data_IF_084813456478
#
_entry.id   IF_084813456478
#
_cell.length_a   1.000
_cell.length_b   1.000
_cell.length_c   1.000
_cell.angle_alpha   90.00
_cell.angle_beta   90.00
_cell.angle_gamma   90.00
#
_symmetry.space_group_name_H-M   'P 1'
#
loop_
_entity.id
_entity.type
_entity.pdbx_description
1 polymer ?
#
# COMPACT_ATOMS: atom_id res chain seq x y z
N UNK A 1 -32.23 -3.11 1.06
CA UNK A 1 -31.17 -3.92 0.07
C UNK A 1 -30.28 -4.52 0.34
N UNK A 2 -30.26 -5.60 -0.17
CA UNK A 2 -28.92 -7.04 0.16
C UNK A 2 -27.94 -5.83 -1.06
N UNK A 3 -26.62 -6.05 -0.65
CA UNK A 3 -26.06 -5.52 -1.27
C UNK A 3 -25.20 -6.70 -2.45
N UNK A 4 -25.34 -7.00 -3.88
CA UNK A 4 -24.80 -7.84 -4.90
C UNK A 4 -23.63 -8.28 -4.55
N UNK A 5 -23.29 -9.79 -3.84
CA UNK A 5 -21.94 -9.65 -3.56
C UNK A 5 -21.39 -11.21 -4.54
N UNK A 6 -20.38 -10.73 -5.16
CA UNK A 6 -20.29 -11.55 -6.68
C UNK A 6 -19.08 -12.45 -6.65
N UNK A 7 -18.76 -13.90 -6.93
CA UNK A 7 -17.61 -14.26 -6.99
C UNK A 7 -17.16 -14.47 -7.83
N UNK A 8 -16.16 -15.53 -8.43
CA UNK A 8 -15.08 -15.26 -9.00
C UNK A 8 -15.74 -15.61 -10.72
N UNK A 9 -16.61 -16.05 -11.13
CA UNK A 9 -17.23 -16.28 -12.50
C UNK A 9 -17.90 -14.49 -12.78
N UNK A 10 -18.65 -14.18 -11.42
CA UNK A 10 -18.74 -13.32 -12.03
C UNK A 10 -17.64 -11.54 -12.42
N UNK A 11 -16.60 -11.68 -11.68
CA UNK A 11 -15.76 -11.01 -11.87
C UNK A 11 -15.11 -11.08 -12.94
N UNK A 12 -14.89 -12.34 -13.57
CA UNK A 12 -14.66 -12.59 -14.46
C UNK A 12 -15.62 -11.96 -15.90
N UNK A 13 -16.85 -12.83 -15.36
CA UNK A 13 -17.82 -12.41 -16.54
C UNK A 13 -18.19 -10.46 -16.70
N UNK A 14 -18.06 -9.71 -16.08
CA UNK A 14 -17.97 -8.28 -15.99
C UNK A 14 -16.70 -7.84 -16.71
N UNK A 15 -15.61 -8.26 -16.16
CA UNK A 15 -14.30 -7.77 -16.83
C UNK A 15 -14.63 -8.22 -18.61
N UNK A 16 -14.93 -9.17 -18.63
CA UNK A 16 -14.63 -9.87 -20.25
C UNK A 16 -16.21 -8.95 -20.95
N UNK A 17 -17.19 -8.19 -20.42
CA UNK A 17 -17.42 -7.83 -21.13
C UNK A 17 -17.24 -6.06 -21.12
N UNK A 18 -16.42 -5.60 -20.41
CA UNK A 18 -15.37 -4.35 -20.27
C UNK A 18 -14.60 -4.75 -21.66
N UNK A 19 -13.73 -5.60 -21.40
CA UNK A 19 -12.91 -6.26 -22.69
C UNK A 19 -13.31 -6.19 -24.06
N UNK A 20 -14.99 -6.81 -23.90
CA UNK A 20 -15.14 -6.38 -25.72
C UNK A 20 -15.65 -5.06 -25.93
N UNK A 21 -15.91 -4.15 -24.95
CA UNK A 21 -16.33 -2.85 -25.25
C UNK A 21 -15.08 -1.93 -25.42
N UNK A 22 -13.89 -1.91 -24.35
CA UNK A 22 -12.71 -1.25 -24.89
C UNK A 22 -12.48 -0.83 -26.44
N UNK A 23 -11.87 0.27 -26.70
CA UNK A 23 -11.68 0.46 -27.48
C UNK A 23 -9.81 -0.21 -28.05
N UNK A 24 -9.24 -0.04 -26.80
CA UNK A 24 -7.96 -0.57 -26.95
C UNK A 24 -7.43 -1.81 -25.95
N UNK A 25 -6.10 -2.00 -26.21
CA UNK A 25 -5.70 -2.96 -25.23
C UNK A 25 -4.90 -2.13 -23.59
N UNK A 26 -5.04 -3.01 -22.43
CA UNK A 26 -5.54 -2.27 -21.37
C UNK A 26 -4.78 -3.49 -20.23
N UNK A 27 -3.94 -3.19 -19.59
CA UNK A 27 -3.44 -4.06 -18.88
C UNK A 27 -4.18 -3.69 -17.00
N UNK A 28 -4.69 -4.32 -16.87
CA UNK A 28 -5.90 -4.34 -15.11
C UNK A 28 -5.13 -5.06 -13.80
N UNK A 29 -4.66 -4.43 -13.11
CA UNK A 29 -4.51 -5.07 -11.75
C UNK A 29 -5.77 -5.19 -11.11
N UNK A 30 -5.86 -6.27 -10.16
CA UNK A 30 -7.11 -6.81 -9.67
C UNK A 30 -6.28 -6.97 -8.19
N UNK A 31 -6.55 -5.88 -7.59
CA UNK A 31 -6.05 -6.22 -6.08
C UNK A 31 -7.24 -6.11 -5.03
N UNK A 32 -7.56 -5.74 -3.99
CA UNK A 32 -8.77 -5.97 -2.21
C UNK A 32 -9.06 -7.44 -2.45
N UNK A 33 -10.76 -7.27 -2.58
CA UNK A 33 -11.39 -8.42 -1.98
C UNK A 33 -11.79 -9.22 -3.61
N UNK A 34 -11.67 -8.56 -4.69
CA UNK A 34 -11.64 -9.46 -5.82
C UNK A 34 -10.40 -9.98 -6.57
N UNK A 35 -9.45 -9.83 -5.69
CA UNK A 35 -8.37 -10.89 -6.24
C UNK A 35 -8.26 -11.74 -5.28
N UNK A 36 -8.35 -11.97 -4.18
CA UNK A 36 -8.98 -12.57 -2.82
C UNK A 36 -10.11 -13.62 -3.65
N UNK A 37 -10.91 -13.16 -3.92
CA UNK A 37 -11.90 -14.27 -4.48
C UNK A 37 -11.32 -14.94 -5.31
N UNK A 38 -10.97 -14.33 -6.57
CA UNK A 38 -10.32 -14.92 -7.89
C UNK A 38 -9.36 -16.22 -7.05
N UNK A 39 -8.62 -15.78 -6.15
CA UNK A 39 -8.32 -17.41 -5.33
C UNK A 39 -8.72 -18.24 -4.73
N UNK A 40 -10.03 -17.75 -4.34
CA UNK A 40 -10.62 -18.81 -3.93
C UNK A 40 -10.31 -18.47 -1.85
N UNK A 41 -9.81 -17.54 -1.80
CA UNK A 41 -9.54 -17.10 -0.44
C UNK A 41 -10.69 -15.99 0.29
N UNK A 42 -11.50 -16.08 -0.48
CA UNK A 42 -12.73 -15.13 -0.16
C UNK A 42 -13.91 -15.75 -0.94
N UNK A 43 -15.29 -15.73 -0.32
CA UNK A 43 -15.90 -16.64 -0.90
C UNK A 43 -16.93 -15.91 -2.12
N UNK A 44 -17.14 -14.25 -1.56
CA UNK A 44 -17.45 -13.32 -2.57
C UNK A 44 -16.66 -11.74 -1.94
N UNK A 45 -17.06 -10.53 -3.13
CA UNK A 45 -17.00 -9.53 -2.81
C UNK A 45 -18.01 -8.55 -3.16
N UNK A 46 -18.05 -6.98 -2.75
CA UNK A 46 -19.04 -6.39 -3.52
C UNK A 46 -18.28 -5.01 -4.08
N UNK A 47 -16.73 -4.71 -3.97
CA UNK A 47 -16.02 -4.30 -4.83
C UNK A 47 -14.89 -4.48 -5.97
N UNK A 48 -14.89 -4.27 -6.65
CA UNK A 48 -13.88 -4.29 -7.80
C UNK A 48 -12.55 -3.28 -7.65
N UNK A 49 -11.39 -3.56 -6.58
CA UNK A 49 -10.85 -2.67 -6.96
C UNK A 49 -9.86 -2.92 -7.98
N UNK A 50 -9.41 -2.60 -8.79
CA UNK A 50 -8.72 -2.24 -10.09
C UNK A 50 -7.36 -0.83 -10.54
N UNK A 51 -6.64 -0.88 -10.52
CA UNK A 51 -5.42 -0.44 -10.75
C UNK A 51 -5.13 -0.56 -11.90
N UNK A 52 -4.83 0.66 -13.02
CA UNK A 52 -4.24 0.77 -13.87
C UNK A 52 -2.94 1.89 -13.51
N UNK A 53 -2.00 1.73 -15.01
CA UNK A 53 -0.61 2.52 -15.13
C UNK A 53 -0.93 3.63 -15.37
N UNK A 54 -1.80 3.90 -16.39
CA UNK A 54 -2.19 5.37 -16.56
C UNK A 54 -3.47 6.40 -16.68
N UNK A 55 -3.67 7.49 -16.73
CA UNK A 55 -5.08 8.19 -16.73
C UNK A 55 -5.89 7.80 -17.80
N UNK A 56 -5.10 7.41 -19.17
CA UNK A 56 -5.88 7.30 -20.26
C UNK A 56 -6.47 6.07 -20.30
N UNK A 57 -5.67 4.45 -19.56
CA UNK A 57 -6.20 3.67 -20.17
C UNK A 57 -7.28 3.47 -18.43
N UNK A 58 -7.72 4.23 -17.48
CA UNK A 58 -8.43 4.57 -16.91
C UNK A 58 -9.21 4.99 -17.39
N UNK A 59 -9.54 5.95 -18.13
CA UNK A 59 -10.46 6.87 -18.60
C UNK A 59 -11.12 5.60 -19.77
N UNK A 60 -10.84 4.57 -20.35
CA UNK A 60 -10.93 4.11 -21.49
C UNK A 60 -11.82 2.89 -20.44
N UNK A 61 -11.44 2.90 -19.52
CA UNK A 61 -11.91 1.43 -18.44
C UNK A 61 -13.07 1.75 -18.09
N UNK A 62 -12.97 3.17 -17.61
CA UNK A 62 -14.36 3.76 -17.22
C UNK A 62 -15.76 4.13 -17.38
N UNK A 63 -15.12 4.31 -18.70
CA UNK A 63 -16.05 4.37 -20.41
C UNK A 63 -16.99 2.99 -20.82
N UNK A 64 -16.09 1.90 -20.60
CA UNK A 64 -16.14 0.51 -21.11
C UNK A 64 -17.38 0.43 -19.39
N UNK A 65 -17.13 0.43 -18.46
CA UNK A 65 -17.85 0.08 -17.59
C UNK A 65 -19.15 1.15 -17.42
N UNK A 66 -19.26 1.92 -17.64
CA UNK A 66 -20.47 2.65 -17.87
C UNK A 66 -21.25 2.57 -19.02
N UNK A 67 -20.60 2.26 -20.18
CA UNK A 67 -21.70 0.96 -21.13
C UNK A 67 -21.89 -0.02 -20.48
N UNK A 68 -21.75 -0.83 -19.87
CA UNK A 68 -22.56 -2.06 -18.87
C UNK A 68 -23.22 -1.48 -17.59
N UNK A 69 -23.47 -0.19 -17.90
CA UNK A 69 -24.18 0.57 -16.43
C UNK A 69 -24.12 0.29 -15.18
N UNK A 70 -22.89 0.58 -15.09
CA UNK A 70 -21.80 1.38 -14.16
C UNK A 70 -22.58 2.65 -13.94
N UNK A 71 -22.85 3.28 -13.28
CA UNK A 71 -22.71 5.27 -12.96
C UNK A 71 -21.87 5.69 -12.01
N UNK A 72 -21.64 6.84 -12.09
CA UNK A 72 -21.09 7.54 -11.55
C UNK A 72 -21.44 7.52 -9.71
N UNK A 73 -20.89 6.89 -8.72
CA UNK A 73 -21.56 6.83 -7.75
C UNK A 73 -21.46 8.52 -6.37
N UNK A 74 -22.57 8.82 -6.37
CA UNK A 74 -22.27 10.33 -6.05
C UNK A 74 -22.36 9.97 -4.68
N UNK A 75 -22.07 9.02 -3.95
CA UNK A 75 -22.63 8.69 -2.29
C UNK A 75 -20.92 7.90 -1.78
N UNK A 76 -20.06 9.09 -1.96
CA UNK A 76 -18.57 8.83 -1.34
C UNK A 76 -18.93 8.93 -0.06
N UNK A 77 -18.51 7.75 0.39
CA UNK A 77 -18.43 7.76 2.14
C UNK A 77 -17.46 8.34 2.37
N UNK A 78 -17.60 8.73 3.42
CA UNK A 78 -16.25 9.76 4.03
C UNK A 78 -15.10 9.08 4.66
N UNK A 79 -14.78 7.87 4.14
CA UNK A 79 -13.89 6.89 3.90
C UNK A 79 -12.76 6.84 2.95
N UNK A 80 -13.98 7.52 1.76
CA UNK A 80 -13.58 7.71 0.30
C UNK A 80 -13.10 8.86 -0.17
N UNK A 81 -13.02 9.92 1.38
CA UNK A 81 -12.74 11.29 0.76
C UNK A 81 -11.18 11.62 0.70
N UNK A 82 -10.30 11.00 1.21
CA UNK A 82 -8.81 11.32 0.69
C UNK A 82 -8.38 10.07 -0.74
N UNK A 83 -9.67 9.60 -1.37
CA UNK A 83 -9.22 8.86 -2.74
C UNK A 83 -9.03 9.94 -3.62
N UNK A 84 -8.15 10.98 -3.68
CA UNK A 84 -7.78 11.95 -4.93
C UNK A 84 -8.05 11.92 -5.95
N UNK A 85 -7.34 10.46 -6.46
CA UNK A 85 -7.26 9.76 -7.58
C UNK A 85 -7.80 8.77 -7.94
N UNK A 86 -9.11 8.44 -7.50
CA UNK A 86 -9.77 7.15 -7.99
C UNK A 86 -11.46 7.65 -8.21
N UNK A 87 -11.22 6.95 -9.69
CA UNK A 87 -13.07 6.90 -9.84
C UNK A 87 -13.67 5.73 -9.12
N UNK A 88 -14.98 6.61 -8.66
CA UNK A 88 -15.70 4.75 -7.57
C UNK A 88 -17.08 4.89 -8.87
N UNK A 89 -17.23 3.70 -9.29
CA UNK A 89 -18.35 3.61 -10.05
C UNK A 89 -19.19 2.10 -9.61
N UNK A 90 -20.65 3.00 -9.75
CA UNK A 90 -21.59 1.85 -8.94
C UNK A 90 -22.57 1.58 -9.78
N UNK A 91 -23.15 0.08 -9.42
CA UNK A 91 -24.28 -0.59 -10.36
C UNK A 91 -25.60 -0.23 -9.07
N UNK A 92 -26.83 -0.05 -9.81
CA UNK A 92 -27.95 0.01 -9.30
C UNK A 92 -27.97 -1.50 -8.19
N UNK A 93 -27.61 -2.78 -8.77
CA UNK A 93 -27.55 -3.76 -7.80
C UNK A 93 -26.60 -3.56 -6.74
N UNK A 94 -25.91 -2.52 -6.97
CA UNK A 94 -24.54 -2.24 -5.50
C UNK A 94 -23.23 -3.10 -5.84
N UNK A 95 -23.23 -3.56 -6.98
CA UNK A 95 -21.70 -3.91 -7.49
C UNK A 95 -20.72 -2.68 -7.34
N UNK A 96 -19.67 -2.55 -7.34
CA UNK A 96 -18.87 -1.61 -6.97
C UNK A 96 -17.75 -1.62 -7.78
N UNK A 97 -17.11 -0.36 -8.57
CA UNK A 97 -15.57 -0.34 -9.27
C UNK A 97 -15.03 0.58 -8.42
N UNK A 98 -13.77 0.52 -7.87
CA UNK A 98 -12.84 1.27 -7.63
C UNK A 98 -11.91 1.55 -8.68
N UNK A 99 -11.42 2.47 -9.29
CA UNK A 99 -10.09 2.56 -10.48
C UNK A 99 -9.33 3.27 -9.69
N UNK A 100 -8.13 3.63 -9.44
CA UNK A 100 -6.82 3.40 -9.25
C UNK A 100 -5.86 3.81 -10.20
N UNK A 101 -5.00 4.71 -10.06
CA UNK A 101 -4.46 5.28 -11.06
C UNK A 101 -2.82 5.37 -10.72
N UNK A 102 -1.83 4.74 -10.72
CA UNK A 102 -0.24 4.64 -9.92
C UNK A 102 -0.75 4.45 -8.61
N UNK A 103 -1.51 4.86 -7.84
CA UNK A 103 -1.61 4.82 -6.79
C UNK A 103 -2.46 4.80 -5.70
N UNK A 104 -2.71 3.96 -4.69
CA UNK A 104 -3.89 3.21 -3.57
C UNK A 104 -3.95 3.83 -2.75
N UNK A 105 -5.26 4.11 -2.43
CA UNK A 105 -5.82 4.79 -0.95
C UNK A 105 -4.92 5.96 -0.93
N UNK A 106 -4.01 6.70 -2.15
CA UNK A 106 -3.34 7.92 -1.48
C UNK A 106 -1.86 7.76 -0.53
N UNK A 107 -2.19 6.72 -0.27
CA UNK A 107 -0.64 5.89 1.06
C UNK A 107 0.27 4.84 -0.01
N UNK A 108 -0.02 4.04 -0.93
CA UNK A 108 0.88 3.36 -1.45
C UNK A 108 1.16 3.54 -2.93
N UNK A 109 2.43 3.62 -3.84
CA UNK A 109 2.37 3.78 -4.88
C UNK A 109 2.34 2.39 -5.38
N UNK A 110 1.35 1.72 -6.71
CA UNK A 110 1.60 0.70 -7.77
C UNK A 110 2.93 0.37 -7.93
N UNK A 111 4.22 -0.09 -7.20
CA UNK A 111 5.61 -0.35 -7.83
C UNK A 111 5.36 -0.88 -8.85
N UNK A 112 6.92 -0.96 -9.46
CA UNK A 112 7.10 -2.15 -10.20
C UNK A 112 7.27 -3.46 -10.05
N UNK A 113 7.70 -2.79 -8.81
CA UNK A 113 8.26 -4.35 -8.10
C UNK A 113 6.41 -5.41 -7.43
N UNK A 114 5.53 -4.19 -7.50
CA UNK A 114 4.17 -4.81 -7.75
C UNK A 114 3.79 -5.55 -8.47
N UNK A 115 4.08 -4.69 -9.65
CA UNK A 115 3.72 -4.95 -10.98
C UNK A 115 4.17 -6.68 -11.39
N UNK A 116 5.52 -6.80 -11.22
CA UNK A 116 6.05 -8.24 -11.50
C UNK A 116 5.96 -9.36 -10.71
N UNK A 117 4.78 -9.28 -9.66
CA UNK A 117 4.86 -9.83 -9.00
C UNK A 117 3.18 -10.50 -8.97
N UNK A 118 2.61 -9.70 -9.71
CA UNK A 118 1.02 -9.74 -10.51
C UNK A 118 1.27 -11.33 -11.44
N UNK A 119 0.29 -11.81 -11.09
CA UNK A 119 -0.23 -12.82 -11.74
C UNK A 119 -0.89 -12.68 -13.13
N UNK A 120 -0.76 -12.97 -14.38
CA UNK A 120 -1.41 -12.93 -15.14
C UNK A 120 -2.76 -13.77 -14.80
N UNK A 121 -3.62 -13.76 -15.39
CA UNK A 121 -5.14 -14.41 -14.89
C UNK A 121 -5.59 -15.09 -16.30
N UNK A 122 -5.81 -13.82 -16.70
CA UNK A 122 -6.98 -14.19 -18.07
C UNK A 122 -6.63 -12.94 -19.27
N UNK A 123 -6.39 -12.75 -20.48
CA UNK A 123 -6.90 -11.71 -21.68
C UNK A 123 -8.12 -12.11 -22.24
N UNK A 124 -8.74 -11.33 -21.50
CA UNK A 124 -10.39 -10.68 -21.40
C UNK A 124 -10.65 -10.11 -22.52
N UNK A 125 -10.85 -10.57 -24.19
CA UNK A 125 -10.95 -9.50 -25.30
C UNK A 125 -9.48 -8.53 -25.25
N UNK A 126 -10.09 -7.22 -24.94
CA UNK A 126 -8.49 -6.26 -24.58
C UNK A 126 -8.56 -5.72 -23.24
N UNK A 127 -8.46 -5.99 -22.10
CA UNK A 127 -8.87 -6.79 -20.76
C UNK A 127 -7.64 -7.42 -20.90
N UNK A 128 -6.23 -7.11 -20.18
CA UNK A 128 -5.46 -8.16 -19.87
C UNK A 128 -5.26 -8.38 -18.46
N UNK A 129 -5.41 -9.20 -17.90
CA UNK A 129 -6.05 -9.23 -16.20
C UNK A 129 -5.07 -9.66 -15.30
N UNK A 130 -4.54 -8.70 -14.57
CA UNK A 130 -3.58 -9.51 -13.81
C UNK A 130 -4.07 -9.05 -12.19
N UNK A 131 -3.42 -10.13 -11.00
CA UNK A 131 -4.41 -10.46 -9.99
C UNK A 131 -2.94 -10.23 -9.34
N UNK A 132 -2.70 -9.35 -8.07
CA UNK A 132 -1.82 -9.06 -7.17
C UNK A 132 -1.42 -10.43 -6.01
N UNK A 133 -0.15 -9.97 -6.19
CA UNK A 133 0.42 -10.86 -5.00
C UNK A 133 -0.14 -10.73 -3.48
N UNK A 134 -0.27 -12.25 -2.66
CA UNK A 134 -0.83 -11.88 -1.34
C UNK A 134 -0.44 -10.37 -0.52
N UNK A 135 1.36 -10.81 -0.68
CA UNK A 135 1.74 -9.76 -0.15
C UNK A 135 1.50 -8.38 -0.24
N UNK A 136 1.12 -8.24 -1.56
CA UNK A 136 0.81 -6.76 -2.04
C UNK A 136 -0.66 -6.39 -1.33
N UNK A 137 -1.47 -7.42 -1.35
CA UNK A 137 -2.72 -6.95 -0.93
C UNK A 137 -2.83 -7.23 0.85
N UNK A 138 -1.81 -7.60 1.45
CA UNK A 138 -1.93 -7.81 2.66
C UNK A 138 -1.47 -6.06 2.89
N UNK A 139 -0.68 -5.58 1.96
CA UNK A 139 0.34 -4.25 2.44
C UNK A 139 -0.46 -3.33 2.19
N UNK A 140 -1.75 -3.48 1.19
CA UNK A 140 -2.57 -2.18 0.64
C UNK A 140 -3.62 -2.11 1.61
N UNK A 141 -4.06 -3.53 2.36
CA UNK A 141 -5.21 -3.41 3.20
C UNK A 141 -4.46 -2.81 4.87
N UNK A 142 -3.35 -3.53 4.83
CA UNK A 142 -2.85 -2.45 6.38
C UNK A 142 -2.56 -0.89 6.32
N UNK A 143 -3.09 -0.42 5.24
CA UNK A 143 -3.11 1.35 5.13
C UNK A 143 -4.52 2.23 5.32
N UNK A 144 -5.72 0.82 5.53
CA UNK A 144 -6.98 1.18 5.51
C UNK A 144 -7.40 1.12 6.98
N UNK A 145 -8.62 1.91 7.21
CA UNK A 145 -8.92 1.67 8.48
C UNK A 145 -10.04 1.13 8.74
N UNK A 146 -10.53 0.08 7.78
CA UNK A 146 -11.92 -0.43 8.28
C UNK A 146 -11.53 -2.17 9.14
N UNK A 147 -12.43 -2.12 9.49
CA UNK A 147 -12.52 -3.61 10.32
C UNK A 147 -12.58 -4.76 9.90
N UNK A 148 -13.35 -4.81 8.48
CA UNK A 148 -12.99 -5.82 7.78
C UNK A 148 -11.58 -6.51 7.54
N UNK A 149 -11.01 -5.34 6.98
CA UNK A 149 -9.40 -5.51 6.47
C UNK A 149 -8.74 -6.33 7.43
N UNK A 150 -9.23 -6.53 8.37
CA UNK A 150 -8.17 -7.79 9.28
C UNK A 150 -8.96 -8.78 9.03
N UNK A 151 -10.06 -9.21 9.14
CA UNK A 151 -10.10 -10.76 8.54
C UNK A 151 -9.75 -10.69 7.59
N UNK A 152 -9.63 -10.55 6.22
CA UNK A 152 -8.75 -9.82 5.20
C UNK A 152 -7.55 -10.56 5.31
N UNK A 153 -6.73 -9.47 6.15
CA UNK A 153 -5.64 -10.05 6.53
C UNK A 153 -5.37 -11.20 7.01
N UNK A 154 -6.10 -11.40 8.16
CA UNK A 154 -5.99 -12.64 8.56
C UNK A 154 -5.93 -13.96 8.32
N UNK A 155 -7.33 -13.61 6.61
CA UNK A 155 -7.02 -14.72 5.87
C UNK A 155 -5.67 -14.87 4.90
N UNK A 156 -4.96 -13.53 4.45
CA UNK A 156 -3.97 -13.96 4.12
C UNK A 156 -2.82 -14.58 4.53
N UNK A 157 -2.73 -14.41 5.74
CA UNK A 157 -1.26 -14.35 6.54
C UNK A 157 -1.26 -16.38 6.88
N UNK A 158 -2.68 -16.72 6.78
CA UNK A 158 -2.92 -18.03 7.30
C UNK A 158 -2.41 -18.79 5.74
N UNK A 159 -2.07 -18.37 5.06
CA UNK A 159 -1.73 -19.04 3.41
C UNK A 159 -0.44 -18.62 3.32
N UNK A 160 0.74 -18.19 4.24
CA UNK A 160 1.94 -17.73 4.21
C UNK A 160 2.27 -16.68 3.08
N UNK A 161 2.87 -15.63 4.01
CA UNK A 161 3.03 -14.76 3.56
C UNK A 161 4.87 -14.48 3.41
N UNK A 162 5.54 -13.87 2.13
CA UNK A 162 6.94 -13.85 2.51
C UNK A 162 7.17 -12.66 3.21
N UNK A 163 8.15 -12.46 4.35
CA UNK A 163 8.44 -11.39 5.04
C UNK A 163 9.11 -10.29 4.36
N UNK A 164 10.29 -11.27 3.55
CA UNK A 164 11.40 -10.50 3.02
C UNK A 164 10.75 -9.26 1.34
N UNK A 165 9.45 -9.83 1.03
CA UNK A 165 8.71 -9.23 0.13
C UNK A 165 8.32 -8.43 0.62
N UNK A 166 7.35 -7.87 1.78
CA UNK A 166 6.52 -7.50 2.63
C UNK A 166 7.30 -6.20 3.22
N UNK A 167 8.55 -6.71 3.72
CA UNK A 167 9.38 -5.40 4.20
C UNK A 167 10.25 -4.83 3.41
N UNK A 168 10.44 -5.59 2.27
CA UNK A 168 11.05 -5.01 0.67
C UNK A 168 10.63 -3.86 0.30
N UNK A 169 9.24 -4.28 0.20
CA UNK A 169 7.98 -2.66 -0.84
C UNK A 169 8.31 -2.12 0.76
N UNK A 170 8.08 -2.04 1.56
CA UNK A 170 7.94 -1.06 2.43
C UNK A 170 9.36 0.07 2.03
N UNK A 171 10.07 -0.32 2.43
CA UNK A 171 11.36 -0.04 2.09
C UNK A 171 11.36 0.87 0.64
N UNK A 172 11.06 0.34 -0.28
CA UNK A 172 11.15 1.03 -1.44
C UNK A 172 9.57 1.73 -1.98
N UNK A 173 8.26 1.63 -0.81
CA UNK A 173 7.59 2.72 -0.79
C UNK A 173 7.99 4.22 -0.27
N UNK A 174 8.58 4.19 1.03
CA UNK A 174 9.57 4.99 1.34
C UNK A 174 10.42 5.89 0.59
N UNK A 175 11.18 5.10 -0.92
CA UNK A 175 12.18 5.57 -1.48
C UNK A 175 11.64 6.43 -2.40
N UNK A 176 10.41 5.72 -3.03
CA UNK A 176 9.53 6.31 -3.84
C UNK A 176 8.74 7.31 -3.66
N UNK A 177 8.43 7.55 -2.06
CA UNK A 177 8.01 9.11 -1.68
C UNK A 177 8.88 10.18 -1.73
N UNK A 178 10.17 9.98 -1.29
CA UNK A 178 11.27 10.71 -0.63
C UNK A 178 11.23 10.24 0.79
N UNK A 179 12.03 10.58 1.27
CA UNK A 179 12.16 10.09 3.00
C UNK A 179 11.67 11.22 3.61
N UNK A 180 11.98 12.81 3.01
CA UNK A 180 11.66 13.64 4.12
C UNK A 180 9.59 13.87 3.90
N UNK A 181 9.08 13.63 2.70
CA UNK A 181 7.61 13.10 2.39
C UNK A 181 7.26 11.99 2.73
N UNK A 182 7.72 10.69 3.25
CA UNK A 182 7.14 9.37 3.29
C UNK A 182 6.71 9.37 4.80
N UNK A 183 5.34 9.11 4.59
CA UNK A 183 5.11 8.46 6.19
C UNK A 183 5.60 6.98 6.18
N UNK A 184 6.21 6.67 7.70
CA UNK A 184 6.74 4.89 7.95
C UNK A 184 5.79 4.16 8.19
N UNK A 185 5.71 3.49 6.81
CA UNK A 185 5.12 2.26 6.14
C UNK A 185 4.93 1.29 7.16
N UNK A 186 6.00 0.75 7.74
CA UNK A 186 6.28 -0.08 8.64
C UNK A 186 5.37 0.61 9.94
N UNK A 187 5.23 1.61 10.52
CA UNK A 187 4.59 1.54 11.75
C UNK A 187 2.68 1.25 11.30
N UNK A 188 2.00 2.00 10.32
CA UNK A 188 0.98 1.68 9.59
C UNK A 188 0.88 0.36 9.85
N UNK A 189 1.65 -0.78 9.07
CA UNK A 189 1.60 -2.48 9.58
C UNK A 189 1.41 -2.59 10.75
N UNK A 190 2.83 -1.97 11.42
CA UNK A 190 2.64 -2.77 12.65
C UNK A 190 1.63 -2.00 13.71
N UNK A 191 1.06 -1.32 13.66
CA UNK A 191 -0.46 -1.11 13.78
C UNK A 191 -1.33 -2.30 13.62
N UNK A 192 -1.07 -2.44 12.28
CA UNK A 192 -2.31 -3.51 12.44
C UNK A 192 -1.67 -5.02 12.59
N UNK A 193 -0.39 -5.31 12.43
CA UNK A 193 -0.37 -6.62 13.05
C UNK A 193 -0.75 -6.42 14.80
N UNK A 194 -0.21 -5.65 15.32
CA UNK A 194 -0.84 -6.07 16.94
C UNK A 194 -2.37 -5.89 16.85
N UNK A 195 -2.88 -5.13 15.92
CA UNK A 195 -4.26 -5.07 16.43
C UNK A 195 -5.27 -6.75 15.87
N UNK A 196 -4.10 -7.21 14.80
CA UNK A 196 -4.62 -8.86 14.52
C UNK A 196 -4.03 -9.48 15.80
N UNK A 197 -2.59 -9.57 16.19
CA UNK A 197 -2.77 -10.41 17.02
C UNK A 197 -3.76 -10.42 18.64
N UNK A 198 -3.95 -9.35 18.97
CA UNK A 198 -5.30 -8.61 19.63
C UNK A 198 -6.46 -9.80 19.25
N UNK A 199 -6.95 -9.09 18.22
CA UNK A 199 -8.42 -9.87 18.00
C UNK A 199 -8.01 -11.34 17.65
N UNK A 200 -6.98 -11.96 16.70
CA UNK A 200 -7.02 -13.17 16.89
C UNK A 200 -6.02 -14.43 17.54
N UNK A 201 -5.86 -13.94 18.65
CA UNK A 201 -4.73 -14.45 19.59
C UNK A 201 -3.72 -15.21 18.92
N UNK A 202 -3.15 -14.63 17.94
CA UNK A 202 -1.76 -14.94 17.23
C UNK A 202 -0.74 -14.46 17.42
N UNK A 203 0.47 -14.93 17.02
CA UNK A 203 1.84 -14.16 17.27
C UNK A 203 2.53 -14.51 15.74
N UNK A 204 2.73 -12.97 15.36
CA UNK A 204 3.59 -12.68 14.22
C UNK A 204 4.99 -13.37 14.13
N UNK A 205 5.87 -14.09 13.41
CA UNK A 205 7.13 -14.12 14.03
C UNK A 205 8.07 -13.29 13.66
N UNK A 206 7.58 -12.49 12.41
CA UNK A 206 8.45 -11.18 11.86
C UNK A 206 8.42 -9.76 12.80
N UNK A 207 7.03 -9.79 13.39
CA UNK A 207 6.38 -8.79 14.17
C UNK A 207 7.87 -7.72 14.75
N UNK A 208 8.80 -8.05 15.52
CA UNK A 208 10.11 -7.62 15.66
C UNK A 208 10.76 -7.74 15.21
N UNK A 209 11.24 -7.75 13.75
CA UNK A 209 12.18 -7.24 12.83
C UNK A 209 11.25 -6.12 12.37
N UNK A 210 10.05 -5.99 12.29
CA UNK A 210 9.05 -4.96 11.43
C UNK A 210 9.12 -3.73 12.71
N UNK A 211 8.95 -3.93 13.92
CA UNK A 211 8.63 -2.80 14.72
C UNK A 211 10.19 -2.37 14.83
N UNK A 212 11.58 -2.90 15.19
CA UNK A 212 12.93 -2.35 15.02
C UNK A 212 12.91 -1.20 13.83
N UNK A 213 12.49 -1.68 12.14
CA UNK A 213 12.88 -1.00 11.54
C UNK A 213 11.28 0.33 11.30
N UNK A 214 10.45 0.57 11.61
CA UNK A 214 9.68 1.29 12.39
C UNK A 214 10.02 2.67 13.33
N UNK A 215 10.45 2.06 14.52
CA UNK A 215 11.20 2.84 15.19
C UNK A 215 12.71 3.42 14.69
N UNK A 216 13.56 2.61 13.81
CA UNK A 216 14.64 3.26 13.49
C UNK A 216 14.11 4.58 12.05
N UNK A 217 13.05 4.11 11.36
CA UNK A 217 12.80 4.87 10.64
C UNK A 217 11.73 6.71 10.82
N UNK A 218 11.16 6.19 12.58
CA UNK A 218 10.53 7.40 13.23
C UNK A 218 11.83 8.07 13.75
N UNK A 219 12.57 7.20 14.43
CA UNK A 219 13.85 8.25 15.29
C UNK A 219 14.17 8.81 14.00
N UNK A 220 14.25 8.46 13.06
CA UNK A 220 15.32 9.27 11.82
C UNK A 220 14.52 10.54 11.12
N UNK A 221 13.26 10.58 10.92
CA UNK A 221 12.51 11.38 11.35
C UNK A 221 12.15 12.47 12.01
N UNK A 222 12.19 11.89 13.48
CA UNK A 222 12.71 13.04 14.31
C UNK A 222 13.97 13.41 14.49
N UNK A 223 15.15 13.16 14.40
CA UNK A 223 16.21 13.47 14.02
C UNK A 223 16.54 14.25 13.03
N UNK A 224 15.94 14.21 11.74
CA UNK A 224 15.80 15.33 10.94
C UNK A 224 15.61 16.56 10.69
N UNK A 225 14.50 16.79 11.52
CA UNK A 225 13.86 17.82 11.83
C UNK A 225 14.82 18.79 12.77
N UNK A 226 15.50 18.02 13.76
CA UNK A 226 16.09 18.94 14.62
C UNK A 226 17.88 19.06 13.90
N UNK A 227 18.32 17.79 13.21
CA UNK A 227 19.48 18.23 12.15
C UNK A 227 19.00 19.37 11.80
N UNK A 228 17.77 19.60 10.75
CA UNK A 228 17.24 20.91 9.85
C UNK A 228 17.41 22.44 11.04
N UNK A 229 17.06 21.89 12.28
CA UNK A 229 17.18 23.43 13.00
C UNK A 229 18.19 23.39 13.36
N UNK A 230 19.62 23.20 13.03
CA UNK A 230 21.02 23.27 13.11
C UNK A 230 21.50 22.42 14.57
N UNK A 231 21.07 21.41 15.05
CA UNK A 231 21.49 20.31 15.73
C UNK A 231 22.24 19.42 15.16
N UNK A 232 23.88 19.46 15.63
CA UNK A 232 24.84 18.44 14.33
C UNK A 232 25.52 17.64 15.22
N UNK A 233 25.43 17.92 16.25
CA UNK A 233 25.84 16.82 17.97
C UNK A 233 25.54 15.76 18.10
N UNK A 234 25.89 14.50 18.21
CA UNK A 234 25.32 13.32 18.46
C UNK A 234 24.48 13.25 20.12
N UNK A 235 25.61 13.77 20.95
CA UNK A 235 24.95 13.73 22.39
C UNK A 235 23.92 14.79 22.46
N UNK A 236 24.14 15.53 21.84
CA UNK A 236 22.69 16.74 21.99
C UNK A 236 21.86 16.38 21.33
N UNK A 237 22.08 15.82 19.85
CA UNK A 237 20.33 15.05 19.65
C UNK A 237 20.07 14.22 20.65
N UNK A 238 20.50 13.28 21.40
CA UNK A 238 20.55 11.92 21.69
C UNK A 238 19.48 12.54 23.19
N UNK A 239 20.11 13.64 23.77
CA UNK A 239 19.71 14.73 25.23
C UNK A 239 18.37 15.01 25.07
N UNK A 240 18.16 15.81 23.71
CA UNK A 240 17.23 16.65 22.83
C UNK A 240 15.59 15.52 22.82
N UNK A 241 16.08 14.21 22.32
CA UNK A 241 15.28 12.85 21.63
C UNK A 241 14.65 12.68 22.73
N UNK A 242 15.58 12.56 23.64
CA UNK A 242 15.56 11.53 25.28
C UNK A 242 15.81 9.95 24.54
N UNK A 243 16.55 10.01 23.73
CA UNK A 243 16.80 8.77 23.24
C UNK A 243 18.39 7.96 23.77
N UNK A 244 18.54 6.41 23.76
CA UNK A 244 20.27 6.60 23.90
C UNK A 244 20.96 6.55 22.88
N UNK A 245 22.32 6.95 23.31
CA UNK A 245 23.06 7.32 22.07
C UNK A 245 23.81 6.12 21.25
N UNK A 246 23.13 4.89 21.60
CA UNK A 246 23.48 4.16 20.35
C UNK A 246 22.40 4.22 19.24
N UNK A 247 21.22 3.89 19.92
CA UNK A 247 19.12 3.92 18.64
C UNK A 247 19.36 5.61 18.16
N UNK A 248 20.24 6.82 18.78
CA UNK A 248 20.43 7.91 17.93
C UNK A 248 21.98 7.53 16.66
N UNK A 249 22.55 6.75 17.20
CA UNK A 249 23.48 6.28 16.28
C UNK A 249 22.89 5.62 14.98
N UNK A 250 22.07 4.92 15.13
CA UNK A 250 21.56 3.83 14.65
C UNK A 250 20.66 4.94 13.43
N UNK A 251 19.67 5.65 13.87
CA UNK A 251 19.01 6.30 13.32
C UNK A 251 19.75 7.44 12.09
N UNK A 252 21.09 7.88 12.86
CA UNK A 252 21.90 8.54 12.56
C UNK A 252 22.56 7.85 10.86
N UNK A 253 22.41 6.89 11.11
CA UNK A 253 23.40 5.47 10.14
C UNK A 253 22.14 5.51 8.85
N UNK A 254 21.01 5.45 9.52
CA UNK A 254 19.73 5.18 8.24
C UNK A 254 19.86 5.98 7.44
N UNK A 255 19.85 7.73 8.12
CA UNK A 255 19.74 8.90 7.36
C UNK A 255 20.97 8.99 6.10
N UNK A 256 22.09 8.81 6.33
CA UNK A 256 23.71 8.30 5.62
C UNK A 256 22.82 7.63 4.69
N UNK A 257 22.68 6.88 4.89
CA UNK A 257 22.59 5.02 3.71
C UNK A 257 21.10 6.27 3.12
N UNK A 258 19.97 6.92 2.98
CA UNK A 258 19.00 6.92 2.77
C UNK A 258 19.67 8.68 2.01
N UNK A 259 20.84 9.06 2.20
CA UNK A 259 21.36 10.25 1.77
C UNK A 259 20.75 11.60 2.22
N UNK A 260 20.01 11.75 3.73
CA UNK A 260 19.30 12.77 3.51
C UNK A 260 20.68 13.82 5.04
N UNK A 261 21.81 12.94 5.09
CA UNK A 261 22.81 13.54 5.72
C UNK A 261 24.34 12.93 5.49
N UNK A 262 24.87 13.65 5.73
CA UNK A 262 26.70 13.02 5.93
C UNK A 262 27.39 12.96 6.80
N UNK A 263 27.90 12.32 7.22
CA UNK A 263 28.66 12.30 8.06
C UNK A 263 30.17 12.03 8.10
N UNK A 264 30.36 13.35 8.83
CA UNK A 264 32.40 13.24 8.65
C UNK A 264 32.73 12.83 9.62
N UNK A 265 33.44 11.69 9.55
CA UNK A 265 34.39 11.38 10.29
C UNK A 265 35.83 11.40 10.35
N UNK A 266 35.66 12.75 9.77
CA UNK A 266 37.55 13.30 9.59
C UNK A 266 37.62 14.36 11.39
N UNK A 267 36.55 14.76 11.21
CA UNK A 267 36.44 15.51 12.49
C UNK A 267 36.44 15.21 13.62
N UNK A 268 36.85 15.60 15.16
CA UNK A 268 36.34 15.45 15.99
C UNK A 268 36.16 16.06 17.22
N UNK A 269 34.71 15.96 17.30
CA UNK A 269 33.50 15.07 17.48
C UNK A 269 33.15 14.61 16.16
N UNK A 270 32.69 13.49 15.49
CA UNK A 270 32.03 13.93 14.31
C UNK A 270 30.88 15.11 13.80
N UNK A 271 30.90 15.31 12.28
CA UNK A 271 30.54 16.26 12.54
C UNK A 271 29.12 15.74 11.54
N UNK A 272 27.76 16.27 11.56
CA UNK A 272 26.61 15.97 11.13
C UNK A 272 26.77 17.31 9.60
N UNK A 273 26.43 16.42 8.45
CA UNK A 273 26.35 17.54 7.42
C UNK A 273 24.82 17.26 6.93
N UNK A 274 23.85 17.98 7.05
CA UNK A 274 22.59 17.76 6.42
C UNK A 274 22.68 18.10 4.61
N UNK A 275 22.15 17.58 4.13
CA UNK A 275 21.76 17.32 2.51
C UNK A 275 20.96 19.25 2.28
N UNK A 276 21.15 19.88 1.37
CA UNK A 276 20.60 20.90 1.48
C UNK A 276 19.61 21.04 0.40
#
# INVERSE_FOLDING_TARGET
MESSQIGREEVLSVLRKVGEICSKRIAVYLIGGGAMALRGEKDATKDLDLVLESQDDADELKKALERIGFGVDARRPDECRALVDAAILSKPAGLRADIFVGKVCDMLRFSEGMKSRAVLVDELGKVILFMCSREDIFLLKSVTERTRDLDDMMSLFRRGLSRDTILGECDLQSALAGFRESQVREAFLLVKIEEMENRYGISIPWKRALKSRAEIKMGAHQLLKRIDRGTLSVTKLSEETREPPEFTRRCLRYLEEVGEIRIDRKSRPYRIIPKK
#
